data_IF_754033588915
#
_entry.id   IF_754033588915
#
_cell.length_a   1.000
_cell.length_b   1.000
_cell.length_c   1.000
_cell.angle_alpha   90.00
_cell.angle_beta   90.00
_cell.angle_gamma   90.00
#
_symmetry.space_group_name_H-M   'P 1'
#
loop_
_entity.id
_entity.type
_entity.pdbx_description
1 polymer ?
#
# COMPACT_ATOMS: atom_id res chain seq x y z
N UNK A 1 3.64 -41.57 -29.45
CA UNK A 1 4.34 -41.53 -28.19
C UNK A 1 4.84 -40.28 -28.19
N UNK A 2 4.88 -39.69 -27.18
CA UNK A 2 4.74 -38.24 -26.58
C UNK A 2 6.20 -37.50 -26.64
N UNK A 3 5.93 -36.59 -26.70
CA UNK A 3 6.99 -35.13 -26.38
C UNK A 3 8.38 -35.46 -26.39
N UNK A 4 8.98 -34.49 -27.24
CA UNK A 4 10.26 -33.47 -26.30
C UNK A 4 9.76 -32.33 -26.43
N UNK A 5 9.64 -31.28 -26.09
CA UNK A 5 9.20 -29.82 -26.05
C UNK A 5 10.63 -29.03 -25.65
N UNK A 6 11.52 -28.59 -26.32
CA UNK A 6 12.62 -27.83 -25.87
C UNK A 6 12.21 -26.35 -24.73
N UNK A 7 12.88 -26.59 -23.90
CA UNK A 7 12.61 -25.83 -23.10
C UNK A 7 13.12 -24.32 -22.95
N UNK A 8 11.99 -23.55 -23.10
CA UNK A 8 11.57 -21.97 -23.07
C UNK A 8 11.59 -22.02 -21.78
N UNK A 9 13.22 -20.90 -21.62
CA UNK A 9 13.93 -20.65 -20.70
C UNK A 9 12.77 -19.33 -20.07
N UNK A 10 12.31 -19.23 -19.23
CA UNK A 10 11.47 -18.85 -17.88
C UNK A 10 12.31 -17.01 -17.66
N UNK A 11 11.93 -16.27 -18.48
CA UNK A 11 12.56 -14.98 -18.59
C UNK A 11 11.31 -14.15 -17.88
N UNK A 12 11.21 -13.52 -16.52
CA UNK A 12 10.38 -12.96 -16.07
C UNK A 12 10.24 -11.32 -16.64
N UNK A 13 10.87 -11.16 -17.94
CA UNK A 13 11.54 -9.23 -18.22
C UNK A 13 10.99 -9.40 -19.63
N UNK A 14 10.16 -10.42 -20.18
CA UNK A 14 9.55 -10.08 -21.92
C UNK A 14 8.26 -9.17 -21.55
N UNK A 15 8.31 -8.18 -22.23
CA UNK A 15 7.13 -7.27 -22.09
C UNK A 15 6.51 -7.40 -23.57
N UNK A 16 5.54 -7.81 -22.89
CA UNK A 16 3.59 -7.54 -24.24
C UNK A 16 2.85 -6.77 -22.94
N UNK A 17 2.15 -5.22 -23.90
CA UNK A 17 1.58 -4.82 -22.82
C UNK A 17 0.19 -4.64 -22.26
N UNK A 18 0.00 -3.61 -21.46
CA UNK A 18 -1.21 -3.39 -20.43
C UNK A 18 -1.32 -3.85 -19.18
N UNK A 19 -0.71 -3.63 -18.37
CA UNK A 19 -1.48 -3.60 -16.98
C UNK A 19 -1.03 -2.74 -15.69
N UNK A 20 -1.24 -1.69 -16.20
CA UNK A 20 -1.42 -0.51 -15.34
C UNK A 20 -2.08 -0.35 -14.58
N UNK A 21 -1.74 -0.39 -13.38
CA UNK A 21 -3.05 -0.43 -12.38
C UNK A 21 -3.39 -1.69 -11.39
N UNK A 22 -3.41 -2.49 -11.46
CA UNK A 22 -4.16 -3.40 -10.49
C UNK A 22 -2.66 -4.14 -9.73
N UNK A 23 -2.32 -3.82 -8.59
CA UNK A 23 -1.68 -4.58 -7.66
C UNK A 23 -2.73 -5.81 -7.07
N UNK A 24 -2.50 -7.21 -7.96
CA UNK A 24 -3.09 -8.05 -7.60
C UNK A 24 -4.02 -8.77 -6.66
N UNK A 25 -5.43 -8.98 -6.83
CA UNK A 25 -6.19 -9.18 -5.05
C UNK A 25 -5.58 -10.35 -4.22
N UNK A 26 -4.93 -10.64 -5.03
CA UNK A 26 -4.11 -12.01 -4.34
C UNK A 26 -3.03 -11.10 -3.53
N UNK A 27 -1.84 -10.66 -4.17
CA UNK A 27 -0.82 -9.34 -3.29
C UNK A 27 -0.97 -9.04 -2.49
N UNK A 28 -2.45 -7.99 -2.57
CA UNK A 28 -3.05 -6.93 -1.67
C UNK A 28 -3.31 -8.08 -0.55
N UNK A 29 -3.95 -9.24 -0.23
CA UNK A 29 -4.25 -9.93 0.59
C UNK A 29 -3.25 -10.74 1.51
N UNK A 30 -2.06 -10.98 0.99
CA UNK A 30 -1.02 -11.28 1.71
C UNK A 30 -0.58 -10.31 2.38
N UNK A 31 0.41 -9.22 2.40
CA UNK A 31 0.56 -8.66 3.31
C UNK A 31 -0.32 -7.99 4.07
N UNK A 32 -1.63 -7.72 3.97
CA UNK A 32 -2.61 -7.54 4.72
C UNK A 32 -3.09 -8.34 6.04
N UNK A 33 -2.51 -9.64 5.89
CA UNK A 33 -2.79 -10.78 6.46
C UNK A 33 -1.38 -10.20 8.09
N UNK A 34 -0.27 -9.80 7.37
CA UNK A 34 0.69 -9.45 8.31
C UNK A 34 0.23 -8.14 9.42
N UNK A 35 -0.52 -7.15 9.17
CA UNK A 35 -0.86 -6.16 9.70
C UNK A 35 -1.12 -6.32 11.27
N UNK A 36 -0.23 -5.85 12.34
CA UNK A 36 -1.05 -5.87 13.71
C UNK A 36 -2.02 -5.35 14.39
N UNK A 37 -2.59 -4.33 13.31
CA UNK A 37 -3.96 -3.90 13.44
C UNK A 37 -5.31 -4.95 13.68
N UNK A 38 -4.82 -5.76 13.16
CA UNK A 38 -6.06 -6.94 12.25
C UNK A 38 -6.16 -7.57 13.60
N UNK A 39 -5.41 -7.63 14.88
CA UNK A 39 -5.86 -8.40 16.19
C UNK A 39 -6.31 -7.21 17.08
N UNK A 40 -6.66 -6.34 16.62
CA UNK A 40 -7.42 -5.23 17.36
C UNK A 40 -8.59 -4.89 17.04
N UNK A 41 -9.34 -3.99 17.90
CA UNK A 41 -10.12 -3.50 17.12
C UNK A 41 -10.92 -2.68 15.98
N UNK A 42 -11.39 -2.98 14.98
CA UNK A 42 -11.26 -2.64 13.88
C UNK A 42 -12.10 -1.02 13.85
N UNK A 43 -13.22 -0.90 14.28
CA UNK A 43 -13.27 0.72 14.72
C UNK A 43 -12.23 1.73 15.48
N UNK A 44 -11.57 1.19 15.92
CA UNK A 44 -10.61 1.88 16.68
C UNK A 44 -9.39 2.85 15.78
N UNK A 45 -9.41 2.47 14.28
CA UNK A 45 -9.09 2.86 13.04
C UNK A 45 -9.48 4.15 12.63
N UNK A 46 -11.21 3.93 12.96
CA UNK A 46 -11.90 4.74 12.15
C UNK A 46 -12.26 6.19 13.01
N UNK A 47 -11.56 6.21 13.96
CA UNK A 47 -11.99 7.53 14.50
C UNK A 47 -11.90 8.70 14.29
N UNK A 48 -12.18 10.19 15.25
CA UNK A 48 -12.43 11.30 14.10
C UNK A 48 -11.27 12.31 15.25
N UNK A 49 -10.43 13.16 14.82
CA UNK A 49 -10.37 14.17 15.40
C UNK A 49 -8.78 13.99 16.06
N UNK A 50 -8.47 14.59 17.24
CA UNK A 50 -7.24 14.09 18.03
C UNK A 50 -7.16 12.57 18.39
N UNK A 51 -7.99 11.70 17.84
CA UNK A 51 -7.93 10.43 18.20
C UNK A 51 -7.27 9.81 17.56
N UNK A 52 -7.68 10.04 16.16
CA UNK A 52 -6.59 9.71 15.01
C UNK A 52 -4.82 9.70 15.28
N UNK A 53 -4.30 10.15 15.55
CA UNK A 53 -3.08 10.54 16.58
C UNK A 53 -2.82 9.28 17.35
N UNK A 54 -3.76 8.63 18.31
CA UNK A 54 -3.41 7.55 19.33
C UNK A 54 -3.40 6.44 18.40
N UNK A 55 -4.88 6.32 17.17
CA UNK A 55 -4.53 5.25 16.32
C UNK A 55 -3.85 4.72 15.52
N UNK A 56 -2.90 6.22 15.09
CA UNK A 56 -1.65 6.24 14.47
C UNK A 56 -0.43 5.31 15.31
N UNK A 57 -0.59 5.41 16.06
CA UNK A 57 0.39 4.77 17.51
C UNK A 57 0.76 3.08 16.88
N UNK A 58 -0.33 2.48 16.90
CA UNK A 58 -0.76 1.17 16.16
C UNK A 58 0.26 0.77 15.28
N UNK A 59 0.13 1.99 14.41
CA UNK A 59 1.18 1.46 13.36
C UNK A 59 2.54 1.52 13.32
N UNK A 60 2.63 2.09 14.15
CA UNK A 60 4.19 2.88 14.53
C UNK A 60 5.76 1.62 14.13
N UNK A 61 5.27 0.57 14.52
CA UNK A 61 5.76 -0.90 14.41
C UNK A 61 5.62 -1.97 13.49
N UNK A 62 4.06 -1.75 12.39
CA UNK A 62 3.53 -2.61 11.46
C UNK A 62 4.70 -2.85 10.84
N UNK A 63 5.00 -4.14 10.39
CA UNK A 63 5.96 -4.63 9.41
C UNK A 63 5.81 -4.18 7.99
N UNK A 64 4.22 -3.91 7.83
CA UNK A 64 3.41 -3.32 6.60
C UNK A 64 3.08 -2.31 6.42
N UNK A 65 3.63 -1.37 7.40
CA UNK A 65 3.13 0.29 7.28
C UNK A 65 3.24 0.84 6.20
N UNK A 66 4.27 0.80 5.54
CA UNK A 66 4.61 1.21 4.13
C UNK A 66 3.84 0.48 2.72
N UNK A 67 3.14 -0.53 2.59
CA UNK A 67 2.55 -1.23 1.50
C UNK A 67 1.29 -0.64 2.16
N UNK A 68 0.13 -0.08 3.43
CA UNK A 68 -0.68 -0.18 4.17
C UNK A 68 -0.96 1.78 3.66
N UNK A 69 0.10 2.63 3.68
CA UNK A 69 0.25 3.73 3.18
C UNK A 69 -0.13 3.97 1.75
N UNK A 70 1.32 3.30 0.80
CA UNK A 70 0.57 2.95 -0.58
C UNK A 70 -0.71 2.59 -0.69
N UNK A 71 -1.11 1.73 -0.40
CA UNK A 71 -2.31 1.79 -0.80
C UNK A 71 -3.47 2.46 -0.31
N UNK A 72 -3.45 3.11 0.56
CA UNK A 72 -4.21 4.20 1.24
C UNK A 72 -4.53 5.39 0.08
N UNK A 73 -2.91 5.61 -0.31
CA UNK A 73 -3.15 6.85 -1.25
C UNK A 73 -3.06 6.49 -3.07
N UNK A 74 -2.86 5.59 -3.18
CA UNK A 74 -3.58 4.57 -4.81
C UNK A 74 -4.58 4.87 -4.92
N UNK A 75 -5.66 4.44 -3.64
CA UNK A 75 -7.04 3.97 -3.63
C UNK A 75 -7.48 5.30 -3.38
N UNK A 76 -7.16 6.08 -3.04
CA UNK A 76 -7.32 7.41 -2.61
C UNK A 76 -8.19 7.70 -1.56
N UNK A 77 -7.80 6.58 -0.42
CA UNK A 77 -8.93 6.04 0.85
C UNK A 77 -8.80 7.42 1.94
N UNK A 78 -10.46 7.76 2.31
CA UNK A 78 -10.89 9.06 2.64
C UNK A 78 -10.67 9.27 3.95
N UNK A 79 -11.00 7.61 4.56
CA UNK A 79 -11.51 7.91 6.07
C UNK A 79 -10.42 6.71 6.83
N UNK A 80 -10.08 7.03 8.37
CA UNK A 80 -9.44 6.20 9.29
C UNK A 80 -7.75 6.50 8.92
N UNK A 81 -7.60 6.06 9.68
CA UNK A 81 -5.77 5.46 9.78
C UNK A 81 -4.98 4.78 9.47
N UNK A 82 -4.41 4.98 8.45
CA UNK A 82 -3.52 3.94 7.38
C UNK A 82 -2.06 4.22 7.67
N UNK A 83 -1.59 2.92 7.84
CA UNK A 83 -0.13 3.15 7.92
C UNK A 83 0.48 3.76 8.75
N UNK A 84 -0.13 4.40 9.64
CA UNK A 84 0.14 5.68 10.99
C UNK A 84 -0.03 6.61 10.18
N UNK A 85 -0.69 6.76 9.00
CA UNK A 85 -0.80 8.25 8.65
C UNK A 85 -2.40 8.40 8.61
N UNK A 86 -2.65 9.66 9.39
CA UNK A 86 -3.84 10.38 9.80
C UNK A 86 -4.81 10.70 8.36
N UNK A 87 -5.88 11.02 7.96
CA UNK A 87 -6.76 11.00 6.67
C UNK A 87 -6.38 12.78 6.45
N UNK A 88 -5.93 13.46 7.34
CA UNK A 88 -5.24 14.73 6.94
C UNK A 88 -3.85 15.05 6.50
N UNK A 89 -3.17 13.74 7.19
CA UNK A 89 -2.03 13.48 6.10
C UNK A 89 -1.86 13.24 4.63
N UNK A 90 -2.47 12.27 4.30
CA UNK A 90 -2.93 11.52 3.40
C UNK A 90 -2.78 12.69 2.64
N UNK A 91 -4.16 13.04 2.65
CA UNK A 91 -4.79 14.33 1.73
C UNK A 91 -3.54 15.34 1.49
N UNK A 92 -2.70 15.83 2.51
CA UNK A 92 -2.01 16.56 2.57
C UNK A 92 -0.65 15.96 1.44
N UNK A 93 -0.59 14.87 1.58
CA UNK A 93 0.78 14.13 0.62
C UNK A 93 0.00 14.08 -1.35
N UNK A 94 -1.36 14.01 -1.00
CA UNK A 94 -1.78 13.66 -2.26
C UNK A 94 -1.78 15.07 -3.45
N UNK A 95 -2.06 16.39 -1.99
CA UNK A 95 -1.88 17.62 -2.86
C UNK A 95 -0.59 18.03 -3.12
N UNK A 96 0.38 17.86 -2.50
CA UNK A 96 2.01 17.82 -3.03
C UNK A 96 2.62 17.02 -3.58
N UNK A 97 2.01 16.13 -3.76
CA UNK A 97 2.94 15.18 -5.32
C UNK A 97 1.68 14.68 -5.84
N UNK A 98 1.51 15.66 -6.80
CA UNK A 98 0.33 15.42 -7.64
C UNK A 98 0.80 14.92 -9.04
N UNK A 99 2.25 14.53 -9.03
CA UNK A 99 2.77 13.88 -10.11
C UNK A 99 2.95 12.31 -9.97
N UNK A 100 3.01 11.57 -8.74
CA UNK A 100 3.23 10.00 -8.04
C UNK A 100 1.92 9.82 -8.38
N UNK A 101 1.55 9.02 -9.46
CA UNK A 101 0.15 7.87 -10.13
C UNK A 101 0.48 6.96 -9.23
N UNK A 102 1.58 6.25 -8.73
CA UNK A 102 1.92 4.95 -8.37
C UNK A 102 2.30 5.04 -7.04
N UNK A 103 1.87 5.19 -6.17
CA UNK A 103 2.63 5.13 -4.60
C UNK A 103 3.42 3.45 -4.14
N UNK A 104 2.99 2.58 -4.27
CA UNK A 104 3.36 1.29 -4.28
C UNK A 104 5.00 1.18 -4.72
N UNK A 105 4.54 1.24 -6.22
CA UNK A 105 5.80 1.69 -6.62
C UNK A 105 7.09 2.63 -6.51
N UNK A 106 6.74 4.15 -6.22
CA UNK A 106 7.33 5.09 -5.67
C UNK A 106 8.65 4.94 -4.41
N UNK A 107 7.42 4.02 -3.24
CA UNK A 107 7.80 4.18 -2.45
C UNK A 107 8.41 2.62 -1.99
N UNK A 108 8.01 1.65 -2.72
CA UNK A 108 9.43 0.69 -2.93
C UNK A 108 10.27 1.01 -3.67
N UNK A 109 10.84 2.39 -4.32
CA UNK A 109 12.30 2.38 -4.84
C UNK A 109 13.00 3.47 -3.87
N UNK A 110 12.19 3.76 -2.94
CA UNK A 110 12.76 4.09 -1.71
C UNK A 110 12.43 5.82 -1.81
N UNK A 111 11.44 6.21 -2.43
CA UNK A 111 10.46 6.94 -2.56
C UNK A 111 9.95 8.03 -0.66
N UNK A 112 10.58 8.92 -0.56
CA UNK A 112 9.88 9.51 0.86
C UNK A 112 8.71 10.10 1.04
N UNK A 113 7.81 10.20 2.05
CA UNK A 113 6.29 10.90 2.23
C UNK A 113 6.77 12.36 2.63
N UNK A 114 6.89 12.85 1.22
CA UNK A 114 7.26 14.77 1.35
C UNK A 114 6.16 15.39 1.78
N UNK A 115 6.52 16.25 3.32
CA UNK A 115 5.09 17.09 3.44
C UNK A 115 4.49 16.63 4.84
N UNK A 116 4.34 15.83 5.63
CA UNK A 116 3.70 15.27 6.79
C UNK A 116 4.19 15.79 7.90
#
# INVERSE_FOLDING_TARGET
MTSVIPEQRNNPFSRDGVAAAHMDTAERGEWVTQAKCRNGDPDALFVRGAAQRRAAAICRHCPVAMQCVADALDNKVEFGVWGGLTERQRRALLRKNPHITNWGEYLAQGGELIGI
#
